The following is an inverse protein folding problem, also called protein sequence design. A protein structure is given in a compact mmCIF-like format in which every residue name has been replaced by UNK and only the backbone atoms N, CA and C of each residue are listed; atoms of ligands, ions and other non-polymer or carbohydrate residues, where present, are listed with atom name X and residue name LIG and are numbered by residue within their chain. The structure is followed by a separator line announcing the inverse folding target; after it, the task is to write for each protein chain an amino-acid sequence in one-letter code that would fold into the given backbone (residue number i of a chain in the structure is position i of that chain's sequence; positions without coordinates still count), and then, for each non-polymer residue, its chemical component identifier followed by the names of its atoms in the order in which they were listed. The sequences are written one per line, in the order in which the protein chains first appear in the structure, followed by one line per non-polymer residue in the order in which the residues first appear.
data_IF_442734735248
#
_entry.id   IF_442734735248
#
_cell.length_a   1.000
_cell.length_b   1.000
_cell.length_c   1.000
_cell.angle_alpha   90.00
_cell.angle_beta   90.00
_cell.angle_gamma   90.00
#
_symmetry.space_group_name_H-M   'P 1'
#
loop_
_entity.id
_entity.type
_entity.pdbx_description
1 polymer ?
#
# COMPACT_ATOMS: atom_id res chain seq x y z
N UNK A 1 -25.04 -60.82 17.44
CA UNK A 1 -24.19 -59.33 16.89
C UNK A 1 -23.35 -59.96 15.71
N UNK A 2 -23.86 -58.77 14.75
CA UNK A 2 -23.24 -59.32 13.28
C UNK A 2 -21.55 -59.37 13.09
N UNK A 3 -21.15 -60.15 12.70
CA UNK A 3 -19.30 -60.10 12.95
C UNK A 3 -19.11 -58.66 12.20
N UNK A 4 -19.69 -58.32 11.07
CA UNK A 4 -19.39 -56.81 10.96
C UNK A 4 -19.33 -55.87 11.57
N UNK A 5 -19.87 -55.50 12.30
CA UNK A 5 -20.01 -54.54 13.68
C UNK A 5 -18.60 -54.82 14.25
N UNK A 6 -18.31 -56.15 14.54
CA UNK A 6 -17.15 -56.22 15.54
C UNK A 6 -15.56 -55.51 14.60
N UNK A 7 -15.56 -55.83 13.82
CA UNK A 7 -14.52 -55.24 12.95
C UNK A 7 -14.90 -53.98 12.63
N UNK A 8 -15.52 -53.21 12.53
CA UNK A 8 -15.99 -51.74 12.50
C UNK A 8 -15.47 -51.27 14.09
N UNK A 9 -15.85 -51.66 14.76
CA UNK A 9 -15.51 -51.41 16.49
C UNK A 9 -14.07 -51.33 16.68
N UNK A 10 -13.16 -52.33 15.87
CA UNK A 10 -12.27 -52.84 16.06
C UNK A 10 -11.12 -51.75 15.58
N UNK A 11 -11.80 -51.42 14.54
CA UNK A 11 -11.03 -50.18 13.10
C UNK A 11 -10.95 -48.95 14.13
N UNK A 12 -12.13 -48.80 14.81
CA UNK A 12 -12.36 -47.50 15.83
C UNK A 12 -11.64 -47.57 16.81
N UNK A 13 -11.08 -48.47 17.49
CA UNK A 13 -10.35 -47.94 18.89
C UNK A 13 -8.74 -48.35 18.22
N UNK A 14 -8.15 -48.95 17.06
CA UNK A 14 -7.00 -48.89 16.59
C UNK A 14 -6.51 -47.44 15.92
N UNK A 15 -7.33 -46.02 16.20
CA UNK A 15 -6.99 -44.58 15.69
C UNK A 15 -7.19 -44.01 17.41
N UNK A 16 -7.46 -44.38 17.89
CA UNK A 16 -7.14 -43.70 19.06
C UNK A 16 -5.92 -43.63 20.18
N UNK A 17 -4.64 -44.13 19.56
CA UNK A 17 -3.75 -44.22 20.06
C UNK A 17 -2.73 -42.77 19.50
N UNK A 18 -3.10 -42.01 20.98
CA UNK A 18 -2.63 -41.29 21.85
C UNK A 18 -1.10 -41.26 21.02
N UNK A 19 -0.92 -40.16 19.73
CA UNK A 19 0.01 -39.17 20.04
C UNK A 19 0.72 -38.97 21.05
N UNK A 20 2.06 -38.86 21.81
CA UNK A 20 2.76 -38.25 22.72
C UNK A 20 2.78 -36.75 22.56
N UNK A 21 2.80 -36.06 23.24
CA UNK A 21 3.84 -35.17 23.26
C UNK A 21 4.97 -35.13 23.13
N UNK A 22 5.83 -35.29 21.67
CA UNK A 22 6.90 -34.68 21.18
C UNK A 22 7.20 -33.57 21.59
N UNK A 23 7.63 -33.23 22.39
CA UNK A 23 8.52 -31.74 22.62
C UNK A 23 9.16 -31.58 21.64
N UNK A 24 7.97 -30.52 20.78
CA UNK A 24 9.26 -29.55 19.61
C UNK A 24 10.73 -29.56 20.07
N UNK A 25 11.53 -29.50 19.67
CA UNK A 25 12.60 -28.54 19.72
C UNK A 25 12.20 -26.88 20.30
N UNK A 26 12.27 -26.52 21.07
CA UNK A 26 12.15 -24.81 20.81
C UNK A 26 12.99 -24.46 20.23
N UNK A 27 12.14 -23.60 19.22
CA UNK A 27 12.28 -22.68 17.81
C UNK A 27 13.13 -22.23 18.56
N UNK A 28 14.99 -21.53 18.65
CA UNK A 28 15.40 -20.73 18.83
C UNK A 28 15.34 -19.77 17.79
N UNK A 29 14.28 -18.86 18.44
CA UNK A 29 14.02 -17.93 17.48
C UNK A 29 15.06 -17.95 16.41
N UNK A 30 14.07 -18.11 15.10
CA UNK A 30 14.33 -17.80 14.24
C UNK A 30 14.25 -16.46 14.03
N UNK A 31 14.99 -15.27 14.48
CA UNK A 31 15.21 -13.91 14.17
C UNK A 31 14.98 -13.56 12.94
N UNK A 32 14.30 -13.26 12.15
CA UNK A 32 14.15 -12.95 10.45
C UNK A 32 15.34 -12.06 10.24
N UNK A 33 16.12 -12.06 9.32
CA UNK A 33 17.71 -11.45 9.01
C UNK A 33 16.73 -10.04 9.51
N UNK A 34 17.37 -9.47 10.60
CA UNK A 34 17.80 -8.04 11.02
C UNK A 34 17.50 -7.19 9.62
N UNK A 35 16.30 -6.42 9.04
CA UNK A 35 16.81 -5.51 7.90
C UNK A 35 17.84 -4.42 8.81
N UNK A 36 18.70 -4.15 7.49
CA UNK A 36 19.80 -3.29 7.78
C UNK A 36 19.11 -1.41 8.05
N UNK A 37 19.50 -1.14 9.42
CA UNK A 37 19.13 0.38 9.59
C UNK A 37 20.09 0.88 8.90
N UNK A 38 20.11 1.39 8.03
CA UNK A 38 20.52 2.90 7.10
C UNK A 38 20.25 3.66 8.37
N UNK A 39 21.63 4.30 8.32
CA UNK A 39 21.90 5.93 9.14
C UNK A 39 22.12 6.83 8.54
N UNK A 40 22.29 6.93 7.25
CA UNK A 40 21.97 7.96 5.75
C UNK A 40 21.53 7.36 4.68
N UNK A 41 21.38 8.29 3.18
CA UNK A 41 21.50 7.95 1.90
C UNK A 41 21.63 8.91 1.12
N UNK A 42 22.72 8.39 0.13
CA UNK A 42 23.29 9.47 -0.91
C UNK A 42 22.68 9.21 -1.71
N UNK A 43 22.57 10.12 -2.90
CA UNK A 43 21.95 10.40 -4.56
C UNK A 43 22.58 9.98 -5.27
N UNK A 44 21.48 8.50 -5.78
CA UNK A 44 22.19 7.96 -6.75
C UNK A 44 21.64 8.10 -8.15
N UNK A 45 21.27 8.97 -8.64
CA UNK A 45 20.38 9.19 -9.63
C UNK A 45 19.33 8.94 -10.10
N UNK A 46 18.56 9.19 -11.31
CA UNK A 46 17.52 8.83 -11.93
C UNK A 46 17.50 7.10 -12.14
N UNK A 47 16.10 6.69 -11.58
CA UNK A 47 15.93 5.36 -12.36
C UNK A 47 15.59 5.34 -13.70
N UNK A 48 16.33 4.66 -14.29
CA UNK A 48 16.06 4.32 -15.68
C UNK A 48 14.60 2.48 -15.67
N UNK A 49 14.17 3.24 -16.43
CA UNK A 49 12.91 2.60 -16.45
C UNK A 49 13.27 1.45 -17.99
N UNK A 50 13.63 0.21 -18.41
CA UNK A 50 13.51 -0.62 -19.74
C UNK A 50 12.32 -0.15 -20.49
N UNK A 51 12.58 0.02 -22.04
CA UNK A 51 11.30 -0.09 -23.10
C UNK A 51 10.55 1.27 -22.35
N UNK A 52 10.60 2.33 -21.30
CA UNK A 52 9.82 3.23 -21.44
C UNK A 52 10.13 4.59 -21.89
N UNK A 53 9.90 5.26 -22.80
CA UNK A 53 10.67 7.02 -23.04
C UNK A 53 10.24 7.46 -22.05
N UNK A 54 11.96 8.58 -21.82
CA UNK A 54 11.53 9.39 -20.60
C UNK A 54 10.14 10.23 -20.46
N UNK A 55 9.51 10.94 -21.98
CA UNK A 55 8.66 11.94 -22.15
C UNK A 55 7.40 11.16 -21.73
N UNK A 56 7.10 10.08 -21.66
CA UNK A 56 5.81 8.98 -21.20
C UNK A 56 5.96 8.33 -20.16
N UNK A 57 7.27 9.17 -19.43
CA UNK A 57 7.29 8.48 -17.73
C UNK A 57 6.85 9.74 -17.07
N UNK A 58 5.76 9.14 -16.17
CA UNK A 58 5.20 10.10 -15.26
C UNK A 58 5.05 9.12 -14.02
N UNK A 59 5.93 8.58 -13.29
CA UNK A 59 5.73 7.93 -11.45
C UNK A 59 4.95 8.58 -10.78
N UNK A 60 4.17 7.74 -10.51
CA UNK A 60 3.29 8.97 -9.15
C UNK A 60 3.14 7.58 -8.00
N UNK A 61 3.22 6.43 -8.37
CA UNK A 61 3.51 5.68 -6.86
C UNK A 61 4.45 4.58 -7.53
N UNK A 62 5.27 4.02 -6.26
CA UNK A 62 6.53 3.23 -6.07
C UNK A 62 5.82 1.86 -4.63
N UNK A 63 6.26 1.36 -4.91
CA UNK A 63 5.89 0.18 -4.21
C UNK A 63 6.87 -0.75 -4.05
N UNK A 64 7.29 -1.58 -2.47
CA UNK A 64 8.75 -3.19 -2.61
C UNK A 64 7.87 -4.32 -2.24
N UNK A 65 7.97 -4.93 -2.99
CA UNK A 65 7.48 -6.65 -2.61
C UNK A 65 7.99 -7.44 -3.11
N UNK A 66 8.55 -8.45 -1.95
CA UNK A 66 10.13 -9.26 -2.15
C UNK A 66 11.16 -8.71 -3.05
N UNK A 67 11.48 -9.10 -4.07
CA UNK A 67 12.63 -8.68 -5.20
C UNK A 67 12.16 -7.68 -6.37
N UNK A 68 10.76 -6.94 -6.63
CA UNK A 68 10.30 -6.52 -7.08
C UNK A 68 9.97 -5.40 -6.73
N UNK A 69 10.46 -3.84 -7.52
CA UNK A 69 9.87 -2.57 -7.57
C UNK A 69 8.94 -2.56 -8.68
N UNK A 70 7.91 -1.73 -7.76
CA UNK A 70 6.28 -1.76 -8.41
C UNK A 70 6.07 -0.61 -8.99
N UNK A 71 6.17 0.32 -10.08
CA UNK A 71 6.02 1.67 -10.06
C UNK A 71 4.72 1.92 -11.15
N UNK A 72 3.80 2.80 -10.81
CA UNK A 72 2.48 3.26 -11.55
C UNK A 72 3.28 4.51 -12.14
N UNK A 73 3.36 4.49 -13.42
CA UNK A 73 3.17 5.35 -14.08
C UNK A 73 1.88 6.05 -14.57
N UNK A 74 1.42 7.15 -14.86
CA UNK A 74 0.35 8.17 -15.02
C UNK A 74 0.22 8.96 -15.94
N UNK A 75 1.09 8.76 -16.85
CA UNK A 75 1.71 9.72 -17.94
C UNK A 75 0.31 8.76 -19.19
N UNK A 76 -0.15 10.09 -19.68
CA UNK A 76 -1.59 9.57 -20.62
C UNK A 76 -1.05 8.73 -21.78
N UNK A 77 -0.13 8.77 -22.80
CA UNK A 77 0.41 7.93 -23.25
C UNK A 77 0.74 6.66 -22.67
N UNK A 78 1.58 6.16 -21.60
CA UNK A 78 1.73 5.22 -21.10
C UNK A 78 1.64 5.19 -20.04
N UNK A 79 0.08 5.21 -19.84
CA UNK A 79 -0.72 4.67 -18.53
C UNK A 79 -0.48 3.18 -18.05
N UNK A 80 0.55 2.93 -16.80
CA UNK A 80 1.12 1.36 -16.85
C UNK A 80 1.21 1.29 -15.16
N UNK A 81 1.64 -0.41 -15.08
CA UNK A 81 2.48 -0.84 -13.66
C UNK A 81 3.15 -1.11 -14.40
N UNK A 82 4.72 -1.24 -13.96
CA UNK A 82 5.87 -1.67 -14.21
C UNK A 82 6.48 -2.09 -13.19
N UNK A 83 7.12 -3.41 -13.20
CA UNK A 83 7.79 -4.13 -12.66
C UNK A 83 8.94 -4.50 -13.35
N UNK A 84 10.15 -4.05 -11.83
CA UNK A 84 11.56 -4.12 -12.10
C UNK A 84 11.56 -5.24 -11.03
N UNK A 85 12.84 -5.98 -11.64
CA UNK A 85 13.71 -6.40 -10.62
C UNK A 85 14.50 -6.32 -9.89
N UNK A 86 14.65 -5.69 -8.74
CA UNK A 86 15.58 -4.90 -8.00
C UNK A 86 17.18 -5.56 -7.86
N UNK A 87 17.22 -6.78 -8.67
CA UNK A 87 18.93 -7.33 -8.85
C UNK A 87 19.47 -6.48 -10.11
N UNK A 88 18.56 -7.06 -10.98
CA UNK A 88 19.05 -6.76 -12.42
C UNK A 88 19.00 -5.29 -12.85
N UNK A 89 17.66 -4.91 -12.38
CA UNK A 89 16.78 -3.40 -12.55
C UNK A 89 16.23 -3.76 -14.02
N UNK A 90 15.59 -4.97 -14.97
CA UNK A 90 15.03 -5.08 -15.96
C UNK A 90 13.62 -5.22 -16.00
N UNK A 91 13.08 -4.55 -16.82
CA UNK A 91 10.98 -4.86 -16.77
C UNK A 91 11.03 -6.24 -16.84
N UNK A 92 10.16 -6.95 -15.93
CA UNK A 92 9.94 -7.85 -15.94
C UNK A 92 8.52 -8.36 -16.16
N UNK A 93 7.56 -7.24 -15.59
CA UNK A 93 6.45 -7.26 -16.23
C UNK A 93 6.00 -6.06 -16.32
N UNK A 94 4.84 -5.77 -16.90
CA UNK A 94 3.70 -4.72 -17.20
C UNK A 94 2.57 -4.86 -17.26
N UNK A 95 1.37 -3.99 -16.76
CA UNK A 95 0.33 -3.97 -16.72
C UNK A 95 -0.40 -2.41 -17.33
N UNK A 96 -0.81 -2.57 -18.79
CA UNK A 96 -1.25 -1.49 -19.15
C UNK A 96 -2.79 -1.39 -19.74
N UNK A 97 -2.89 -2.77 -19.79
CA UNK A 97 -4.04 -3.39 -20.21
C UNK A 97 -4.46 -4.51 -19.79
N UNK A 98 -5.81 -4.50 -20.09
CA UNK A 98 -6.54 -6.66 -20.06
C UNK A 98 -8.00 -6.37 -20.51
N UNK A 99 -8.08 -8.14 -20.68
CA UNK A 99 -9.44 -8.20 -21.07
C UNK A 99 -10.56 -8.32 -20.34
N UNK A 100 -11.44 -7.65 -20.16
CA UNK A 100 -12.96 -8.32 -18.94
C UNK A 100 -14.03 -8.47 -20.16
N UNK A 101 -14.74 -9.43 -19.86
CA UNK A 101 -15.85 -10.02 -20.51
C UNK A 101 -15.83 -9.44 -22.01
N UNK A 102 -14.51 -10.34 -22.75
CA UNK A 102 -13.81 -9.94 -24.03
C UNK A 102 -13.75 -8.33 -24.36
N UNK A 103 -14.28 -7.48 -23.46
CA UNK A 103 -13.39 -6.30 -23.76
C UNK A 103 -12.11 -6.03 -23.47
N UNK A 104 -11.27 -5.29 -23.82
CA UNK A 104 -10.07 -4.54 -23.60
C UNK A 104 -10.25 -3.48 -22.95
N UNK A 105 -9.68 -3.40 -21.41
CA UNK A 105 -9.66 -2.09 -20.82
C UNK A 105 -8.29 -1.47 -20.59
N UNK A 106 -7.88 -0.66 -20.21
CA UNK A 106 -6.68 -0.16 -19.87
C UNK A 106 -7.17 1.02 -18.97
N UNK A 107 -5.90 1.77 -18.35
CA UNK A 107 -6.25 2.85 -17.23
C UNK A 107 -6.72 3.90 -17.77
N UNK A 108 -8.16 4.22 -18.59
CA UNK A 108 -8.60 5.43 -18.74
C UNK A 108 -8.14 6.65 -17.97
N UNK A 109 -7.73 6.88 -16.38
CA UNK A 109 -7.84 7.89 -15.68
C UNK A 109 -6.47 8.10 -15.25
N UNK A 110 -6.22 9.44 -14.68
CA UNK A 110 -5.00 9.12 -14.07
C UNK A 110 -4.79 7.98 -12.54
N UNK A 111 -3.73 7.31 -12.55
CA UNK A 111 -3.43 6.79 -11.37
C UNK A 111 -3.24 8.01 -10.12
N UNK A 112 -3.41 7.17 -8.62
CA UNK A 112 -3.64 7.72 -7.78
C UNK A 112 -2.24 7.57 -6.83
N UNK A 113 -2.55 6.34 -6.36
CA UNK A 113 -1.87 5.19 -5.96
C UNK A 113 -1.88 3.80 -6.10
N UNK A 114 -0.90 3.25 -5.53
CA UNK A 114 -0.54 1.12 -5.60
C UNK A 114 -0.91 0.81 -4.39
N UNK A 115 -1.30 0.02 -4.14
CA UNK A 115 -0.63 -0.92 -2.72
C UNK A 115 -0.97 -2.27 -3.81
N UNK A 116 0.65 -3.15 -2.80
CA UNK A 116 0.87 -4.81 -3.66
C UNK A 116 0.81 -5.56 -2.11
N UNK A 117 -0.12 -6.14 -2.45
CA UNK A 117 0.25 -7.17 -1.62
C UNK A 117 0.88 -8.33 -1.65
N UNK A 118 1.18 -9.48 -1.21
CA UNK A 118 1.97 -10.81 -1.89
C UNK A 118 0.92 -11.49 -2.46
N UNK A 119 -0.33 -11.36 -2.77
CA UNK A 119 -0.96 -11.96 -3.84
C UNK A 119 -1.72 -10.75 -4.82
N UNK A 120 -1.73 -9.36 -4.66
CA UNK A 120 -2.54 -8.36 -5.42
C UNK A 120 -1.80 -7.41 -5.54
N UNK A 121 -2.09 -6.47 -6.57
CA UNK A 121 -1.68 -5.56 -6.94
C UNK A 121 -3.06 -4.08 -7.15
N UNK A 122 -3.07 -3.79 -6.45
CA UNK A 122 -4.31 -2.50 -6.39
C UNK A 122 -3.91 -1.62 -6.57
N UNK A 123 -4.23 -0.97 -7.82
CA UNK A 123 -4.32 0.24 -8.62
C UNK A 123 -5.08 1.20 -8.40
N UNK A 124 -5.20 2.72 -6.99
CA UNK A 124 -6.18 3.44 -7.32
C UNK A 124 -6.45 4.58 -8.21
N UNK A 125 -7.16 4.96 -8.93
CA UNK A 125 -7.55 6.34 -9.84
C UNK A 125 -8.28 7.23 -9.33
N UNK A 126 -8.32 8.10 -10.39
CA UNK A 126 -9.15 9.81 -10.41
C UNK A 126 -10.19 9.62 -10.67
N UNK A 127 -10.42 8.34 -11.26
CA UNK A 127 -12.49 7.74 -12.10
C UNK A 127 -12.98 6.94 -10.73
N UNK A 128 -12.21 7.50 -9.40
CA UNK A 128 -12.87 6.59 -8.29
C UNK A 128 -13.30 5.09 -8.63
N UNK A 129 -12.08 4.29 -9.05
CA UNK A 129 -11.90 2.87 -9.00
C UNK A 129 -10.50 2.97 -8.93
N UNK A 130 -10.61 1.42 -7.83
CA UNK A 130 -8.98 0.46 -7.53
C UNK A 130 -9.05 -0.54 -8.49
N UNK A 131 -8.37 -1.00 -9.86
CA UNK A 131 -8.24 -2.14 -10.30
C UNK A 131 -7.33 -3.03 -9.56
N UNK A 132 -7.79 -4.17 -9.54
CA UNK A 132 -7.13 -5.11 -8.97
C UNK A 132 -6.76 -6.35 -9.80
N UNK A 133 -5.16 -6.70 -9.80
CA UNK A 133 -4.56 -7.42 -10.13
C UNK A 133 -3.72 -8.84 -10.07
N UNK A 134 -3.85 -9.93 -9.93
CA UNK A 134 -2.92 -10.95 -9.91
C UNK A 134 -1.46 -10.62 -9.76
N UNK A 135 -0.81 -10.65 -8.32
CA UNK A 135 0.92 -10.09 -9.06
C UNK A 135 1.14 -11.44 -9.67
N UNK A 136 1.10 -12.84 -9.34
CA UNK A 136 2.11 -13.37 -10.01
C UNK A 136 1.41 -13.35 -11.94
N UNK A 137 0.56 -13.63 -12.04
CA UNK A 137 -0.40 -13.84 -13.59
C UNK A 137 -0.18 -12.26 -14.47
N UNK A 138 -0.19 -11.28 -13.78
CA UNK A 138 -0.52 -9.88 -14.32
C UNK A 138 -2.13 -9.88 -14.70
N UNK A 139 -2.62 -10.33 -14.09
CA UNK A 139 -4.42 -11.02 -15.07
C UNK A 139 -5.35 -9.76 -14.12
N UNK A 140 -6.24 -9.11 -14.80
CA UNK A 140 -7.04 -8.73 -13.81
C UNK A 140 -7.73 -9.87 -12.99
N UNK A 141 -7.87 -9.29 -11.51
CA UNK A 141 -8.79 -10.12 -10.83
C UNK A 141 -10.36 -9.25 -10.83
N UNK A 142 -10.53 -8.05 -9.91
CA UNK A 142 -11.64 -7.61 -10.17
C UNK A 142 -11.04 -6.04 -10.10
N UNK A 143 -12.53 -4.92 -9.69
CA UNK A 143 -12.59 -3.75 -9.63
C UNK A 143 -13.01 -3.12 -8.35
N UNK A 144 -12.78 -2.37 -7.68
CA UNK A 144 -13.42 -1.70 -6.04
C UNK A 144 -14.08 -0.49 -7.31
N UNK A 145 -15.10 0.34 -6.21
CA UNK A 145 -16.35 1.22 -7.15
C UNK A 145 -16.94 0.70 -8.36
N UNK A 146 -17.63 2.22 -9.05
CA UNK A 146 -18.63 1.92 -9.91
C UNK A 146 -18.18 2.08 -11.60
N UNK A 147 -18.66 0.51 -12.36
CA UNK A 147 -18.57 0.34 -13.41
C UNK A 147 -18.47 1.48 -14.19
N UNK A 148 -19.74 2.62 -14.12
CA UNK A 148 -19.59 3.62 -15.22
C UNK A 148 -18.17 4.76 -14.76
N UNK A 149 -17.83 4.61 -13.44
CA UNK A 149 -16.66 5.78 -12.94
C UNK A 149 -17.18 7.03 -12.41
N UNK A 150 -18.28 6.52 -12.05
CA UNK A 150 -19.24 8.00 -11.44
C UNK A 150 -18.50 7.62 -9.77
N UNK A 151 -18.26 8.82 -9.59
CA UNK A 151 -17.75 9.28 -7.78
C UNK A 151 -18.89 9.56 -7.08
N UNK A 152 -19.10 9.48 -6.06
CA UNK A 152 -20.20 9.81 -5.22
C UNK A 152 -19.52 9.29 -3.60
N UNK A 153 -20.62 8.92 -2.47
CA UNK A 153 -20.16 8.90 -0.76
C UNK A 153 -20.89 7.39 -0.60
N UNK A 154 -21.97 7.10 -1.27
CA UNK A 154 -22.41 6.20 -0.56
C UNK A 154 -21.68 4.66 -0.99
N UNK A 155 -21.87 3.32 -0.34
CA UNK A 155 -21.41 2.37 0.16
C UNK A 155 -20.28 2.11 -0.86
N UNK A 156 -20.65 1.64 -2.10
CA UNK A 156 -19.81 1.54 -2.97
C UNK A 156 -19.45 2.20 -4.15
N UNK A 157 -18.99 3.30 -3.48
CA UNK A 157 -18.91 4.59 -4.40
C UNK A 157 -17.53 5.75 -3.50
N UNK A 158 -16.76 6.17 -4.14
CA UNK A 158 -15.26 7.30 -3.11
C UNK A 158 -15.01 8.60 -4.40
N UNK A 159 -14.62 8.89 -3.86
CA UNK A 159 -14.01 10.43 -4.45
C UNK A 159 -12.69 10.42 -4.76
N UNK A 160 -12.14 9.99 -5.93
CA UNK A 160 -10.90 9.81 -6.54
C UNK A 160 -9.67 9.03 -5.36
N UNK A 161 -9.35 8.41 -5.97
CA UNK A 161 -8.33 7.26 -4.84
C UNK A 161 -7.09 8.26 -4.82
N UNK A 162 -6.74 8.84 -3.73
CA UNK A 162 -5.11 9.39 -3.34
C UNK A 162 -4.30 8.68 -2.76
N UNK A 163 -4.48 7.56 -1.97
CA UNK A 163 -4.24 6.59 -1.27
C UNK A 163 -4.58 5.38 -0.87
N UNK A 164 -3.28 4.30 -1.00
CA UNK A 164 -3.88 3.31 -1.15
C UNK A 164 -2.21 2.36 0.00
N UNK A 165 -3.03 1.62 0.84
CA UNK A 165 -2.10 0.89 1.12
C UNK A 165 -2.70 -0.51 2.08
N UNK A 166 -2.17 -1.74 2.30
CA UNK A 166 -2.32 -2.55 2.71
C UNK A 166 -2.25 -2.55 4.44
N UNK A 167 -3.39 -3.64 5.27
CA UNK A 167 -2.52 -3.74 6.48
C UNK A 167 -4.00 -5.02 7.01
N UNK A 168 -2.68 -5.98 7.18
CA UNK A 168 -3.31 -7.53 7.43
C UNK A 168 -4.46 -7.35 6.11
N UNK A 169 -5.62 -8.09 6.51
CA UNK A 169 -6.66 -8.29 5.60
C UNK A 169 -7.58 -6.94 5.35
N UNK A 170 -7.13 -5.79 5.61
CA UNK A 170 -7.79 -4.81 4.91
C UNK A 170 -7.16 -3.93 3.86
N UNK A 171 -7.62 -3.51 2.52
CA UNK A 171 -7.35 -2.06 2.07
C UNK A 171 -7.70 -1.09 2.68
N UNK A 172 -7.04 0.01 2.97
CA UNK A 172 -7.35 1.42 3.57
C UNK A 172 -6.81 2.55 2.26
N UNK A 173 -8.19 3.06 1.70
CA UNK A 173 -8.43 3.94 0.69
C UNK A 173 -8.43 5.49 1.50
N UNK A 174 -6.94 6.43 1.44
CA UNK A 174 -7.59 8.12 1.15
C UNK A 174 -7.97 8.15 -0.07
N UNK A 175 -9.06 8.52 -0.27
CA UNK A 175 -9.99 9.11 -1.02
C UNK A 175 -10.24 10.97 -0.69
N UNK A 176 -10.53 11.50 -1.88
CA UNK A 176 -10.90 12.98 -1.46
C UNK A 176 -10.90 13.83 0.24
N UNK A 177 -12.14 12.82 0.37
CA UNK A 177 -12.79 13.64 2.10
C UNK A 177 -13.05 12.59 2.89
N UNK A 178 -12.56 11.04 2.73
CA UNK A 178 -12.36 10.35 4.22
C UNK A 178 -11.09 9.23 3.41
N UNK A 179 -10.57 8.35 5.06
CA UNK A 179 -10.47 7.47 4.63
C UNK A 179 -10.96 5.93 5.17
N UNK A 180 -11.32 4.95 3.89
CA UNK A 180 -12.08 3.90 3.85
C UNK A 180 -11.61 2.35 4.17
N UNK A 181 -11.75 2.05 4.67
CA UNK A 181 -11.52 0.05 4.84
C UNK A 181 -12.34 -0.45 3.85
N UNK A 182 -11.57 -1.40 2.98
CA UNK A 182 -12.11 -2.26 2.40
C UNK A 182 -11.47 -4.04 2.83
N UNK A 183 -12.61 -5.12 2.49
CA UNK A 183 -11.95 -6.62 3.02
C UNK A 183 -11.15 -6.82 1.72
N UNK A 184 -9.94 -7.43 1.79
CA UNK A 184 -9.21 -7.79 0.76
C UNK A 184 -9.88 -9.02 0.16
N UNK A 185 -10.40 -10.01 0.71
CA UNK A 185 -11.23 -11.16 0.46
C UNK A 185 -12.51 -10.43 -0.39
N UNK A 186 -12.95 -9.62 -0.11
CA UNK A 186 -14.15 -9.62 -0.73
C UNK A 186 -13.83 -8.41 -2.30
N UNK A 187 -12.87 -7.36 -1.90
CA UNK A 187 -12.44 -7.09 -2.87
C UNK A 187 -11.86 -7.73 -4.10
N UNK A 188 -11.34 -9.27 -3.94
CA UNK A 188 -11.33 -10.25 -5.18
C UNK A 188 -12.05 -10.84 -5.40
N UNK A 189 -13.63 -10.75 -5.16
CA UNK A 189 -14.63 -11.97 -5.34
C UNK A 189 -15.29 -10.96 -6.16
N UNK A 190 -15.75 -11.80 -7.61
CA UNK A 190 -16.76 -11.67 -8.06
C UNK A 190 -18.25 -11.54 -7.47
N UNK A 191 -19.35 -10.88 -7.99
CA UNK A 191 -18.85 -9.86 -9.49
C UNK A 191 -17.97 -8.65 -8.89
N UNK A 192 -17.68 -8.63 -10.19
CA UNK A 192 -16.77 -7.11 -10.35
C UNK A 192 -17.39 -5.70 -10.27
N UNK A 193 -16.49 -4.68 -9.57
CA UNK A 193 -17.58 -3.88 -9.39
C UNK A 193 -18.24 -3.71 -8.15
N UNK A 194 -19.03 -2.73 -7.63
CA UNK A 194 -19.83 -2.49 -5.64
C UNK A 194 -18.84 -3.20 -4.70
N UNK A 195 -17.72 -3.49 -4.71
CA UNK A 195 -17.30 -3.66 -3.02
C UNK A 195 -17.56 -2.85 -2.22
N UNK A 196 -18.59 -3.34 -1.18
CA UNK A 196 -18.91 -2.22 -0.20
C UNK A 196 -17.41 -1.93 0.74
N UNK A 197 -17.03 -0.72 1.18
CA UNK A 197 -16.37 -0.55 2.11
C UNK A 197 -17.00 -0.69 3.37
N UNK A 198 -16.08 -1.13 4.30
CA UNK A 198 -16.68 -1.63 5.77
C UNK A 198 -16.57 -0.90 6.66
N UNK A 199 -16.32 0.45 6.87
CA UNK A 199 -16.09 1.51 7.44
C UNK A 199 -15.17 2.88 7.03
N UNK A 200 -15.33 3.93 7.71
CA UNK A 200 -14.59 5.10 7.47
C UNK A 200 -13.69 5.38 8.56
N UNK A 201 -12.52 6.14 8.90
CA UNK A 201 -11.80 6.45 9.61
C UNK A 201 -12.32 7.78 10.26
N UNK A 202 -12.89 8.32 11.12
CA UNK A 202 -13.43 9.11 12.02
C UNK A 202 -11.86 10.02 12.52
N UNK A 203 -11.55 11.20 11.63
CA UNK A 203 -10.61 12.12 12.28
C UNK A 203 -10.80 13.12 13.04
N UNK A 204 -10.22 13.90 14.20
CA UNK A 204 -11.26 14.51 14.36
C UNK A 204 -11.56 16.09 14.25
N UNK A 205 -10.26 16.88 12.94
CA UNK A 205 -11.00 17.97 12.42
C UNK A 205 -10.81 17.39 10.95
N UNK A 206 -11.43 16.21 11.01
CA UNK A 206 -11.76 15.88 9.45
C UNK A 206 -10.08 15.74 8.53
N UNK A 207 -10.25 15.20 7.46
CA UNK A 207 -8.99 14.72 6.89
C UNK A 207 -9.30 15.89 5.89
N UNK A 208 -7.52 16.60 5.54
CA UNK A 208 -7.63 18.02 4.45
C UNK A 208 -7.66 17.79 3.18
N UNK A 209 -8.89 18.43 2.92
CA UNK A 209 -9.12 18.72 1.70
C UNK A 209 -8.42 19.13 0.85
N UNK A 210 -7.86 18.34 -0.20
CA UNK A 210 -6.82 18.96 -1.14
C UNK A 210 -7.60 18.97 -3.07
N UNK A 211 -7.32 20.07 -2.77
CA UNK A 211 -7.72 20.49 -4.55
C UNK A 211 -6.82 20.51 -5.55
N UNK A 212 -5.50 20.20 -4.96
CA UNK A 212 -4.35 19.65 -6.20
C UNK A 212 -4.07 18.17 -5.83
N UNK A 213 -4.05 17.80 -6.91
CA UNK A 213 -3.60 16.00 -6.47
C UNK A 213 -2.32 15.86 -5.70
N UNK A 214 -1.97 16.33 -4.28
CA UNK A 214 -1.02 16.02 -3.54
C UNK A 214 -0.76 14.44 -3.43
N UNK A 215 0.54 14.36 -2.99
CA UNK A 215 0.37 13.39 -2.72
C UNK A 215 0.64 13.08 -1.24
N UNK A 216 -0.56 12.27 -0.49
CA UNK A 216 -0.50 10.99 0.42
C UNK A 216 -0.17 10.74 0.89
N UNK A 217 1.10 10.57 1.81
CA UNK A 217 2.13 9.16 1.99
C UNK A 217 0.79 8.13 3.16
N UNK A 218 0.96 6.62 3.02
CA UNK A 218 0.38 5.92 3.73
C UNK A 218 1.95 5.15 3.85
N UNK A 219 2.15 4.29 5.71
CA UNK A 219 3.04 3.68 6.01
C UNK A 219 1.84 2.79 6.77
N UNK A 220 2.15 1.67 6.65
CA UNK A 220 1.77 0.46 7.67
C UNK A 220 3.13 -0.50 8.53
N UNK A 221 2.78 -0.20 9.86
CA UNK A 221 3.58 -0.41 11.08
C UNK A 221 3.08 -1.24 12.07
N UNK A 222 3.44 -1.91 12.65
CA UNK A 222 2.84 -2.79 13.42
C UNK A 222 1.46 -2.93 13.98
N UNK A 223 0.64 -3.04 12.90
CA UNK A 223 -0.93 -3.49 12.85
C UNK A 223 -1.58 -1.87 12.29
N UNK A 224 -0.67 -0.63 12.99
CA UNK A 224 -1.10 0.93 12.51
C UNK A 224 -1.02 1.50 11.13
N UNK A 225 -2.07 2.06 10.66
CA UNK A 225 -2.01 2.46 9.49
C UNK A 225 -1.35 4.13 9.95
N UNK A 226 -0.03 4.63 9.18
CA UNK A 226 -0.19 6.00 9.35
C UNK A 226 0.17 6.79 8.12
N UNK A 227 -1.04 8.53 8.15
CA UNK A 227 -1.65 8.77 6.72
C UNK A 227 -1.02 10.30 7.09
N UNK A 228 0.29 10.98 5.95
CA UNK A 228 0.34 12.18 5.95
C UNK A 228 -1.15 12.84 5.75
N UNK A 229 -1.52 13.95 6.16
CA UNK A 229 -2.25 15.04 6.25
C UNK A 229 -1.70 16.06 5.54
N UNK A 230 -1.12 16.59 4.48
CA UNK A 230 -0.60 17.73 4.34
C UNK A 230 -1.55 18.78 4.54
N UNK A 231 -2.39 19.56 4.51
CA UNK A 231 -3.35 20.46 4.76
C UNK A 231 -3.63 20.82 6.08
N UNK A 232 -3.75 19.97 6.85
CA UNK A 232 -3.83 19.81 8.43
C UNK A 232 -2.60 19.62 8.86
N UNK A 233 -1.62 19.38 8.30
CA UNK A 233 0.32 19.31 8.87
C UNK A 233 0.30 18.83 10.03
N UNK A 234 -0.44 17.46 9.39
CA UNK A 234 -0.32 16.25 10.53
C UNK A 234 -0.31 14.88 10.10
N UNK A 235 -0.29 13.69 10.64
CA UNK A 235 -0.01 12.08 10.56
C UNK A 235 -0.93 11.77 11.92
N UNK A 236 -1.91 10.96 10.58
CA UNK A 236 -3.30 10.53 11.43
C UNK A 236 -2.44 9.25 11.91
N UNK A 237 -2.96 8.38 12.70
CA UNK A 237 -2.72 6.99 12.91
C UNK A 237 -4.38 6.49 12.94
N UNK A 238 -4.24 5.35 12.66
CA UNK A 238 -5.74 4.68 13.30
C UNK A 238 -5.14 2.98 13.01
N UNK A 239 -5.92 2.58 13.62
CA UNK A 239 -5.94 0.56 13.65
C UNK A 239 -6.90 -0.02 12.98
N UNK A 240 -6.89 -0.54 11.54
CA UNK A 240 -7.53 -0.76 11.07
C UNK A 240 -8.31 -2.08 11.42
N UNK A 241 -7.36 -2.88 12.04
CA UNK A 241 -8.56 -4.24 12.88
C UNK A 241 -9.14 -3.78 14.08
N UNK A 242 -9.01 -2.56 14.41
CA UNK A 242 -10.81 -1.99 15.12
C UNK A 242 -11.81 -1.55 14.47
N UNK A 243 -11.99 -1.62 13.00
CA UNK A 243 -12.67 -1.29 11.97
C UNK A 243 -13.72 -2.72 12.58
N UNK A 244 -15.09 -2.03 13.10
CA UNK A 244 -16.26 -2.61 13.22
C UNK A 244 -16.71 -3.06 11.79
N UNK A 245 -17.09 -4.33 11.72
CA UNK A 245 -17.60 -4.76 10.57
C UNK A 245 -19.47 -5.15 10.83
N UNK A 246 -20.16 -3.85 9.56
CA UNK A 246 -21.27 -3.26 9.89
C UNK A 246 -21.78 -2.87 8.48
N UNK A 247 -22.05 -3.99 7.69
CA UNK A 247 -22.39 -4.18 6.24
C UNK A 247 -23.28 -3.27 6.06
N UNK A 248 -23.69 -1.95 5.27
CA UNK A 248 -24.57 -0.64 5.13
C UNK A 248 -25.22 0.25 6.06
N UNK A 249 -24.14 0.01 7.32
CA UNK A 249 -24.49 0.99 8.36
C UNK A 249 -22.64 2.02 8.37
N UNK A 250 -22.85 3.45 8.49
CA UNK A 250 -21.82 4.10 8.61
C UNK A 250 -21.04 3.51 9.51
N UNK A 251 -19.94 2.89 9.61
CA UNK A 251 -18.86 2.27 10.71
C UNK A 251 -17.64 3.27 11.10
N UNK A 252 -17.79 4.04 11.94
CA UNK A 252 -16.68 5.08 11.93
C UNK A 252 -15.40 4.11 12.86
N UNK A 253 -14.15 4.26 12.48
CA UNK A 253 -12.99 4.05 13.76
C UNK A 253 -12.64 5.76 14.31
N UNK A 254 -12.38 6.11 15.06
CA UNK A 254 -11.82 6.94 15.77
C UNK A 254 -10.25 6.83 15.51
N UNK A 255 -9.54 7.76 15.07
CA UNK A 255 -8.06 7.75 14.74
C UNK A 255 -7.84 7.41 16.22
N UNK A 256 -6.49 7.05 16.84
CA UNK A 256 -6.13 6.41 17.87
C UNK A 256 -5.00 7.38 18.26
N UNK A 257 -4.45 8.20 17.37
CA UNK A 257 -3.77 9.26 17.26
C UNK A 257 -4.01 10.60 16.15
N UNK A 258 -3.27 11.80 16.49
CA UNK A 258 -2.79 13.13 15.29
C UNK A 258 -1.55 13.07 15.94
N UNK A 259 -0.50 13.36 15.02
CA UNK A 259 0.80 13.47 15.15
C UNK A 259 0.29 15.29 14.40
N UNK A 260 0.69 16.29 15.40
CA UNK A 260 0.75 17.41 15.05
C UNK A 260 2.14 18.68 14.76
N UNK A 261 2.00 19.14 13.64
CA UNK A 261 2.49 19.84 13.22
C UNK A 261 2.93 21.19 13.18
N UNK A 262 3.19 21.97 13.58
CA UNK A 262 3.03 23.60 13.57
C UNK A 262 3.91 23.99 11.98
N UNK A 263 5.04 23.56 11.71
CA UNK A 263 5.83 24.40 10.46
C UNK A 263 6.25 23.64 9.55
N UNK A 264 6.25 22.28 9.45
CA UNK A 264 5.99 21.34 8.35
C UNK A 264 4.84 20.84 7.89
N UNK A 265 5.06 20.20 6.53
CA UNK A 265 3.88 19.86 5.54
C UNK A 265 4.00 18.46 5.29
N UNK A 266 3.80 17.53 5.45
CA UNK A 266 4.49 16.04 5.76
C UNK A 266 3.52 15.55 4.20
N UNK A 267 4.43 14.51 3.02
CA UNK A 267 4.14 14.28 2.10
C UNK A 267 4.47 12.44 1.90
N UNK A 268 5.68 12.38 2.02
CA UNK A 268 6.11 10.81 2.08
C UNK A 268 5.93 10.20 2.99
N UNK A 269 5.92 9.12 3.30
CA UNK A 269 5.47 8.00 4.18
C UNK A 269 5.88 7.33 4.32
N UNK A 270 6.97 6.56 4.75
CA UNK A 270 7.32 4.74 4.62
C UNK A 270 7.80 4.40 6.89
N UNK A 271 7.18 3.43 7.04
CA UNK A 271 8.03 2.44 8.29
C UNK A 271 9.27 1.95 7.92
N UNK A 272 10.34 2.15 8.48
CA UNK A 272 11.54 1.13 8.30
C UNK A 272 12.37 1.44 9.30
N UNK A 273 12.66 0.09 9.83
CA UNK A 273 13.45 0.34 11.23
C UNK A 273 13.10 0.60 12.37
N UNK A 274 12.37 0.43 12.46
CA UNK A 274 11.33 0.59 13.38
C UNK A 274 10.95 2.34 13.97
N UNK A 275 11.35 3.01 13.11
CA UNK A 275 10.66 4.15 12.99
C UNK A 275 9.59 5.29 11.53
N UNK A 276 9.34 5.71 11.59
CA UNK A 276 8.53 6.36 10.73
C UNK A 276 9.57 7.29 9.62
N UNK A 277 9.87 7.13 8.79
CA UNK A 277 10.45 8.21 7.95
C UNK A 277 9.76 8.63 7.02
N UNK A 278 9.81 10.44 7.19
CA UNK A 278 8.72 11.49 6.72
C UNK A 278 9.74 11.93 6.09
N UNK A 279 8.97 12.74 4.50
CA UNK A 279 9.73 13.99 4.00
C UNK A 279 8.88 15.01 3.80
N UNK A 280 9.40 16.10 3.82
CA UNK A 280 8.34 17.47 4.11
C UNK A 280 8.49 18.35 3.28
N UNK A 281 7.27 19.03 2.34
CA UNK A 281 7.17 19.64 1.19
C UNK A 281 8.71 20.86 1.37
N UNK A 282 9.22 20.88 0.56
CA UNK A 282 10.19 22.20 -0.21
C UNK A 282 11.58 21.63 0.72
N UNK A 283 11.57 20.87 1.42
CA UNK A 283 12.54 20.72 2.41
C UNK A 283 14.09 20.30 1.26
N UNK A 284 13.39 18.75 0.69
CA UNK A 284 14.05 18.07 -0.10
C UNK A 284 15.05 17.02 0.78
N UNK A 285 14.51 16.92 2.33
CA UNK A 285 14.43 16.12 3.64
C UNK A 285 14.03 14.79 4.03
N UNK A 286 14.53 13.97 4.36
CA UNK A 286 13.95 12.69 4.88
C UNK A 286 14.07 12.56 6.55
N UNK A 287 13.28 12.99 7.32
CA UNK A 287 13.02 12.95 8.60
C UNK A 287 12.74 11.25 9.45
N UNK A 288 13.15 11.32 10.54
CA UNK A 288 12.75 10.11 11.57
C UNK A 288 11.83 10.41 12.47
N UNK A 289 10.79 9.87 12.73
CA UNK A 289 9.71 9.91 13.55
C UNK A 289 9.83 8.87 14.73
N UNK A 290 9.22 9.15 16.13
CA UNK A 290 8.66 8.21 16.46
C UNK A 290 7.22 7.90 16.17
N UNK A 291 7.37 6.02 16.03
CA UNK A 291 5.74 5.66 15.63
C UNK A 291 4.84 5.91 16.79
N UNK A 292 5.17 5.91 17.70
CA UNK A 292 3.87 6.03 19.29
C UNK A 292 3.87 7.40 19.56
N UNK A 293 5.18 8.41 19.68
CA UNK A 293 4.26 9.65 19.92
C UNK A 293 4.84 10.61 18.76
N UNK A 294 5.20 10.58 17.75
CA UNK A 294 5.23 11.34 16.67
C UNK A 294 6.70 12.20 16.12
N UNK A 295 7.31 12.25 17.92
CA UNK A 295 8.46 13.44 18.20
C UNK A 295 9.45 12.94 17.01
N UNK A 296 9.99 13.70 16.45
CA UNK A 296 11.56 13.89 15.28
C UNK A 296 12.38 13.27 15.94
N UNK A 297 13.33 12.45 16.03
CA UNK A 297 14.07 11.57 15.71
C UNK A 297 15.43 12.12 14.88
N UNK A 298 15.54 12.87 14.51
CA UNK A 298 15.96 12.98 13.41
C UNK A 298 15.95 13.62 12.15
N UNK A 299 17.20 13.32 11.02
CA UNK A 299 17.06 13.67 9.90
C UNK A 299 18.22 12.40 8.93
N UNK A 300 17.53 11.91 8.47
CA UNK A 300 18.36 10.61 7.71
C UNK A 300 18.92 10.89 6.72
N UNK A 301 18.16 11.67 5.43
CA UNK A 301 18.75 12.08 4.29
C UNK A 301 18.41 13.44 3.93
N UNK A 302 19.20 14.09 3.14
CA UNK A 302 18.73 15.42 2.36
C UNK A 302 19.57 15.46 0.80
N UNK A 303 18.31 15.89 -0.06
CA UNK A 303 18.78 16.00 -1.30
C UNK A 303 18.35 17.20 -1.54
N UNK A 304 19.31 18.21 -1.54
CA UNK A 304 18.69 19.44 -2.43
C UNK A 304 18.59 19.77 -3.26
N UNK A 305 17.10 20.58 -3.29
CA UNK A 305 16.59 21.04 -4.56
C UNK A 305 15.52 19.84 -5.36
N UNK A 306 15.55 19.13 -4.53
CA UNK A 306 14.01 17.87 -4.45
C UNK A 306 12.70 18.37 -3.52
N UNK A 307 11.88 17.56 -4.24
CA UNK A 307 10.36 17.15 -3.34
C UNK A 307 10.21 16.29 -3.35
N UNK A 308 10.34 15.09 -2.42
CA UNK A 308 10.91 14.25 -2.25
C UNK A 308 8.92 13.36 -1.88
N UNK A 309 8.39 12.68 -2.67
CA UNK A 309 7.23 12.33 -2.97
C UNK A 309 7.20 11.03 -1.77
N UNK A 310 6.15 9.82 -2.31
CA UNK A 310 6.27 8.57 -2.39
C UNK A 310 7.99 7.77 -1.67
N UNK A 311 8.20 6.64 -1.21
CA UNK A 311 9.45 6.51 -1.31
C UNK A 311 9.30 4.89 -0.35
N UNK A 312 10.36 4.27 -0.99
CA UNK A 312 10.23 2.99 -0.21
C UNK A 312 11.96 2.50 -0.55
N UNK A 313 12.28 1.46 0.85
CA UNK A 313 13.51 1.27 0.95
C UNK A 313 13.35 -0.49 0.22
N UNK A 314 14.67 -0.53 -0.28
CA UNK A 314 14.53 -2.45 -0.20
C UNK A 314 16.29 -2.19 -1.25
N UNK A 315 16.82 -3.20 -0.85
CA UNK A 315 18.24 -4.20 -1.13
C UNK A 315 19.55 -2.56 -1.02
N UNK A 316 19.20 -2.08 -0.14
CA UNK A 316 20.63 -1.42 0.15
C UNK A 316 20.42 0.46 -0.44
N UNK A 317 19.17 0.46 -0.93
CA UNK A 317 18.44 1.73 -2.06
C UNK A 317 17.43 2.21 -1.55
N UNK A 318 17.04 3.75 -1.12
CA UNK A 318 16.12 4.29 -1.11
C UNK A 318 15.66 4.65 -2.80
N UNK A 319 13.97 4.18 -2.73
CA UNK A 319 13.32 4.47 -4.21
C UNK A 319 12.76 5.41 -3.55
N UNK A 320 12.79 6.54 -4.38
CA UNK A 320 11.69 7.98 -4.30
C UNK A 320 11.23 8.69 -5.40
N UNK A 321 9.96 9.28 -5.61
CA UNK A 321 9.78 10.22 -6.59
C UNK A 321 9.61 11.53 -6.26
N UNK A 322 10.89 12.56 -7.28
CA UNK A 322 10.64 13.87 -7.17
C UNK A 322 9.93 14.26 -7.96
N UNK A 323 8.68 15.08 -6.83
CA UNK A 323 7.94 15.48 -7.19
C UNK A 323 7.77 16.81 -8.02
N UNK A 324 8.77 17.55 -7.44
CA UNK A 324 9.58 18.30 -8.79
C UNK A 324 9.95 18.31 -10.19
N UNK A 325 11.06 17.43 -10.10
CA UNK A 325 10.95 16.79 -11.88
C UNK A 325 9.99 16.02 -12.27
N UNK A 326 9.39 15.54 -11.21
CA UNK A 326 8.54 14.00 -12.12
C UNK A 326 9.12 13.44 -12.58
N UNK A 327 10.31 12.55 -11.59
CA UNK A 327 11.47 11.55 -12.16
C UNK A 327 10.95 10.64 -10.72
N UNK A 328 11.39 9.53 -10.66
CA UNK A 328 11.78 8.06 -10.01
C UNK A 328 13.55 8.01 -9.94
N UNK A 329 13.64 8.38 -8.77
CA UNK A 329 15.37 8.60 -8.05
C UNK A 329 15.50 7.34 -7.80
N UNK A 330 16.51 7.12 -6.72
CA UNK A 330 17.37 6.42 -6.42
C UNK A 330 18.40 7.05 -5.30
N UNK A 331 18.57 5.97 -4.44
CA UNK A 331 19.62 6.86 -3.60
C UNK A 331 20.43 5.81 -2.81
N UNK A 332 21.64 5.19 -2.53
CA UNK A 332 22.57 4.23 -1.77
C UNK A 332 22.02 4.58 0.32
N UNK A 333 21.62 3.45 0.42
CA UNK A 333 21.90 3.36 1.87
C UNK A 333 23.73 3.39 2.50
N UNK A 334 24.29 4.13 3.67
CA UNK A 334 25.06 3.39 4.00
C UNK A 334 24.75 3.54 5.73
#
# INVERSE_FOLDING_TARGET
MNLKFLYLLLLISALCISCSKDEEPSDKGSTSPQEPVYTTFTDAGEVVVPGVLPANFTPRSVRVKGDTLFVANTNAADRSVLLLNLTTGELIGRIDSWVRKGVKETFNAEIGDMAVSDRYIFVGMYNSRINIFDRRTLQFVNAIGRSDGKWGDDIYSMTHCYGLRECGERLMVRDKNTIRGYWIYEAVTEPAFRVPWIGKVKVPEGVGYDYQACIHGMAEYDGRMYLTDWYNKSVQVFTPSKMEIVFGEETHITSDAVFKYDDIQPLGLLAYGGELLMSVQKSGKIQRYDPETGDLLGVLAEFPGKEIGRMEIARGMLYYIDLKAGKLMKAKGE
#
